data_IF_394180261821
#
_entry.id   IF_394180261821
#
_cell.length_a   1.000
_cell.length_b   1.000
_cell.length_c   1.000
_cell.angle_alpha   90.00
_cell.angle_beta   90.00
_cell.angle_gamma   90.00
#
_symmetry.space_group_name_H-M   'P 1'
#
loop_
_entity.id
_entity.type
_entity.pdbx_description
1 polymer ?
#
# COMPACT_ATOMS: atom_id res chain seq x y z
N UNK A 1 18.73 20.71 17.48
CA UNK A 1 18.08 19.75 17.38
C UNK A 1 18.94 18.16 17.40
N UNK A 2 18.56 17.78 18.54
CA UNK A 2 20.19 16.60 18.80
C UNK A 2 19.39 15.02 18.37
N UNK A 3 19.84 14.41 17.43
CA UNK A 3 19.64 13.07 16.58
C UNK A 3 20.17 12.01 17.40
N UNK A 4 19.46 10.95 18.11
CA UNK A 4 19.71 9.42 18.09
C UNK A 4 19.73 8.85 16.86
N UNK A 5 20.71 8.24 16.30
CA UNK A 5 20.53 7.36 14.86
C UNK A 5 20.06 5.92 15.29
N UNK A 6 19.29 5.51 15.00
CA UNK A 6 19.01 3.71 15.01
C UNK A 6 19.37 3.15 13.70
N UNK A 7 20.53 2.45 13.52
CA UNK A 7 20.91 1.51 11.75
C UNK A 7 21.98 2.35 11.50
N UNK A 8 23.20 2.32 11.76
CA UNK A 8 24.00 2.65 10.41
C UNK A 8 24.88 2.04 9.13
N UNK A 9 23.38 1.52 8.48
CA UNK A 9 23.52 1.40 7.00
C UNK A 9 23.34 2.15 5.90
N UNK A 10 22.99 2.08 4.92
CA UNK A 10 22.86 2.74 3.80
C UNK A 10 22.58 3.83 3.80
N UNK A 11 20.58 3.90 4.67
CA UNK A 11 20.10 4.71 4.78
C UNK A 11 20.56 5.86 5.70
N UNK A 12 20.99 5.29 7.13
CA UNK A 12 21.70 5.78 8.07
C UNK A 12 22.62 6.74 8.28
N UNK A 13 23.73 6.05 6.91
CA UNK A 13 24.82 6.81 7.08
C UNK A 13 24.31 8.05 5.56
N UNK A 14 23.46 8.04 4.86
CA UNK A 14 22.93 9.28 4.11
C UNK A 14 22.49 9.86 5.04
N UNK A 15 21.87 9.53 6.14
CA UNK A 15 21.16 10.98 6.74
C UNK A 15 22.16 11.99 7.50
N UNK A 16 22.93 10.99 8.18
CA UNK A 16 24.68 11.28 8.83
C UNK A 16 25.17 12.11 8.54
N UNK A 17 25.24 11.86 6.84
CA UNK A 17 26.26 12.95 5.68
C UNK A 17 25.19 13.97 5.20
N UNK A 18 23.86 13.90 5.37
CA UNK A 18 23.43 15.46 4.81
C UNK A 18 23.36 15.54 6.29
N UNK A 19 23.30 15.59 7.20
CA UNK A 19 23.40 16.75 8.58
C UNK A 19 24.75 16.67 9.12
N UNK A 20 25.87 16.08 8.71
CA UNK A 20 27.07 16.59 9.03
C UNK A 20 27.92 17.69 8.17
N UNK A 21 26.93 17.90 6.72
CA UNK A 21 27.36 18.73 5.66
C UNK A 21 26.91 19.66 5.76
N UNK A 22 26.31 19.96 6.90
CA UNK A 22 25.36 21.35 7.13
C UNK A 22 25.07 22.68 6.29
N UNK A 23 24.75 22.05 4.72
CA UNK A 23 24.52 23.11 3.60
C UNK A 23 23.76 23.72 4.05
N UNK A 24 22.46 23.74 4.97
CA UNK A 24 21.58 24.69 5.16
C UNK A 24 21.17 25.21 6.73
N UNK A 25 20.95 26.31 6.60
CA UNK A 25 20.08 26.38 8.10
C UNK A 25 20.23 25.62 9.04
N UNK A 26 18.39 24.75 8.59
CA UNK A 26 17.65 23.65 9.09
C UNK A 26 18.98 22.83 9.35
N UNK A 27 20.03 22.04 8.30
CA UNK A 27 21.13 21.05 8.84
C UNK A 27 21.77 21.72 9.84
N UNK A 28 22.25 23.02 9.63
CA UNK A 28 23.31 23.52 10.94
C UNK A 28 22.92 23.67 11.83
N UNK A 29 21.22 23.61 12.71
CA UNK A 29 20.48 23.25 13.47
C UNK A 29 20.44 22.08 14.29
N UNK A 30 20.94 21.32 13.23
CA UNK A 30 20.64 19.53 13.83
C UNK A 30 22.15 18.94 13.71
N UNK A 31 22.22 17.99 15.19
CA UNK A 31 23.54 17.44 15.22
C UNK A 31 23.02 16.09 15.47
N UNK A 32 23.75 15.07 14.17
CA UNK A 32 23.76 13.07 14.90
C UNK A 32 24.69 13.20 16.53
N UNK A 33 24.04 12.88 17.35
CA UNK A 33 24.70 12.87 18.70
C UNK A 33 25.06 11.47 19.49
N UNK A 34 24.34 10.44 18.72
CA UNK A 34 25.05 9.17 19.35
C UNK A 34 24.18 7.89 18.16
N UNK A 35 24.75 6.90 17.69
CA UNK A 35 24.15 6.20 17.00
C UNK A 35 24.18 4.63 17.50
N UNK A 36 23.75 4.12 17.18
CA UNK A 36 23.55 2.47 17.96
C UNK A 36 23.74 1.67 16.70
N UNK A 37 24.37 0.60 16.66
CA UNK A 37 24.69 -0.07 15.69
C UNK A 37 24.81 -1.65 16.00
N UNK A 38 25.00 -2.99 15.47
CA UNK A 38 24.80 -3.83 15.52
C UNK A 38 25.94 -4.42 15.78
N UNK A 39 27.01 -4.49 14.78
CA UNK A 39 28.30 -4.92 15.13
C UNK A 39 29.36 -3.78 15.70
N UNK A 40 30.34 -4.10 16.19
CA UNK A 40 31.65 -3.63 16.38
C UNK A 40 32.68 -2.95 15.52
N UNK A 41 32.13 -4.21 14.44
CA UNK A 41 33.01 -3.53 13.22
C UNK A 41 32.65 -2.36 12.44
N UNK A 42 31.23 -2.01 13.18
CA UNK A 42 30.52 -0.79 12.20
C UNK A 42 31.10 0.52 12.83
N UNK A 43 32.17 0.50 14.26
CA UNK A 43 32.11 1.54 14.58
C UNK A 43 33.10 2.52 14.06
N UNK A 44 32.92 3.05 13.06
CA UNK A 44 33.64 4.32 12.40
C UNK A 44 33.75 5.49 13.06
N UNK A 45 33.11 6.02 13.90
CA UNK A 45 33.42 7.33 14.22
C UNK A 45 32.84 7.23 15.90
N UNK A 46 33.09 8.09 17.01
CA UNK A 46 33.24 8.21 18.43
C UNK A 46 31.76 8.69 18.88
N UNK A 47 30.63 8.84 18.00
CA UNK A 47 29.29 8.70 18.30
C UNK A 47 28.45 7.44 17.89
N UNK A 48 28.73 6.39 17.58
CA UNK A 48 28.38 4.79 17.19
C UNK A 48 28.85 4.17 18.44
N UNK A 49 27.83 3.28 18.95
CA UNK A 49 27.58 2.47 19.98
C UNK A 49 27.08 1.37 19.95
N UNK A 50 27.49 0.14 20.15
CA UNK A 50 26.77 -1.64 20.36
C UNK A 50 26.05 -1.27 21.33
N UNK A 51 25.87 -0.48 22.74
CA UNK A 51 25.16 -0.72 23.72
C UNK A 51 23.59 0.68 23.54
N UNK A 52 22.87 -0.34 23.94
CA UNK A 52 21.95 0.42 23.53
C UNK A 52 21.28 1.23 25.02
N UNK A 53 21.78 1.21 26.06
CA UNK A 53 21.93 1.68 27.25
C UNK A 53 22.45 3.50 27.04
N UNK A 54 23.54 2.75 26.58
CA UNK A 54 24.38 4.12 25.76
C UNK A 54 24.01 5.17 25.34
N UNK A 55 23.37 4.43 24.15
CA UNK A 55 22.39 5.19 23.32
C UNK A 55 21.02 5.83 24.25
N UNK A 56 20.45 5.64 24.53
CA UNK A 56 19.23 6.16 25.31
C UNK A 56 19.41 6.55 26.32
N UNK A 57 20.14 7.12 26.78
CA UNK A 57 20.58 7.73 28.63
C UNK A 57 21.32 8.81 27.98
N UNK A 58 21.92 8.91 26.27
CA UNK A 58 22.29 10.72 25.77
C UNK A 58 20.73 11.10 25.51
N UNK A 59 21.52 12.46 25.50
CA UNK A 59 20.20 13.09 25.62
C UNK A 59 19.95 14.01 24.26
N UNK A 60 19.30 13.52 23.91
CA UNK A 60 18.34 13.78 22.08
C UNK A 60 16.85 13.74 22.56
N UNK A 61 17.01 15.05 21.46
CA UNK A 61 15.44 14.89 21.02
C UNK A 61 14.52 14.51 20.06
N UNK A 62 15.65 13.77 18.96
CA UNK A 62 14.46 13.26 18.16
C UNK A 62 15.39 11.89 17.74
N UNK A 63 14.72 10.51 17.96
CA UNK A 63 15.07 9.30 17.04
C UNK A 63 14.95 9.19 15.74
N UNK A 64 15.48 8.80 14.91
CA UNK A 64 15.54 8.43 13.65
C UNK A 64 16.08 6.98 13.39
N UNK A 65 14.86 6.05 12.61
CA UNK A 65 14.86 4.70 12.84
C UNK A 65 15.68 3.72 11.08
N UNK A 66 16.49 3.52 11.39
CA UNK A 66 16.69 3.01 9.78
C UNK A 66 17.27 1.62 10.00
N UNK A 67 16.42 0.78 10.69
CA UNK A 67 16.80 -0.80 11.00
C UNK A 67 16.16 -1.21 9.82
N UNK A 68 16.60 -2.59 9.76
CA UNK A 68 15.58 -3.87 9.17
C UNK A 68 15.20 -4.65 10.43
N UNK A 69 13.67 -5.34 10.06
CA UNK A 69 12.89 -6.04 11.07
C UNK A 69 11.84 -5.30 11.47
N UNK A 70 10.63 -5.79 12.48
CA UNK A 70 9.96 -5.63 12.81
C UNK A 70 10.43 -5.63 14.61
N UNK A 71 10.48 -6.61 15.47
CA UNK A 71 10.33 -6.77 16.82
C UNK A 71 11.43 -6.05 17.40
N UNK A 72 12.80 -5.97 16.71
CA UNK A 72 13.78 -5.19 17.85
C UNK A 72 13.56 -3.73 17.37
N UNK A 73 13.38 -3.35 16.10
CA UNK A 73 13.08 -1.77 15.74
C UNK A 73 11.75 -1.16 16.82
N UNK A 74 10.69 -2.22 17.12
CA UNK A 74 9.61 -1.52 17.95
C UNK A 74 9.85 -1.90 19.17
N UNK A 75 10.65 -2.57 19.68
CA UNK A 75 11.42 -2.19 21.17
C UNK A 75 11.67 -0.79 21.40
N UNK A 76 13.04 -0.39 20.46
CA UNK A 76 13.43 0.22 20.45
C UNK A 76 12.59 2.02 20.27
N UNK A 77 11.80 1.68 19.33
CA UNK A 77 11.13 3.17 19.07
C UNK A 77 10.41 3.33 19.97
N UNK A 78 9.17 2.09 20.38
CA UNK A 78 8.64 2.29 21.29
C UNK A 78 9.27 3.16 22.80
N UNK A 79 10.27 2.30 23.01
CA UNK A 79 11.24 3.14 24.26
C UNK A 79 11.55 4.58 23.91
N UNK A 80 12.00 4.86 22.75
CA UNK A 80 12.26 6.27 22.49
C UNK A 80 10.65 7.41 22.65
N UNK A 81 9.61 6.95 21.93
CA UNK A 81 8.24 7.53 22.00
C UNK A 81 7.80 8.05 23.59
N UNK A 82 7.95 6.43 24.71
CA UNK A 82 7.83 6.56 25.53
C UNK A 82 8.45 7.36 26.35
N UNK A 83 9.54 7.43 25.90
CA UNK A 83 10.60 8.63 26.85
C UNK A 83 10.21 10.13 26.22
N UNK A 84 9.48 10.29 25.87
CA UNK A 84 8.69 11.72 25.12
C UNK A 84 9.69 12.20 24.06
N UNK A 85 10.56 11.77 23.24
CA UNK A 85 11.32 11.58 22.45
C UNK A 85 10.87 11.49 20.86
N UNK A 86 10.42 12.12 19.56
CA UNK A 86 10.31 12.49 18.70
C UNK A 86 10.69 11.38 17.65
N UNK A 87 9.87 10.90 16.93
CA UNK A 87 11.06 9.58 15.75
C UNK A 87 10.62 9.96 14.44
N UNK A 88 11.64 9.83 13.45
CA UNK A 88 11.63 9.65 12.14
C UNK A 88 11.66 7.86 11.89
N UNK A 89 11.26 7.32 11.24
CA UNK A 89 11.23 5.88 10.28
C UNK A 89 11.24 5.69 9.24
N UNK A 90 12.21 5.27 8.34
CA UNK A 90 12.36 4.69 7.03
C UNK A 90 11.70 3.46 7.17
N UNK A 91 10.92 2.65 8.73
CA UNK A 91 11.24 0.98 8.35
C UNK A 91 9.54 1.12 8.17
N UNK A 92 9.20 0.70 6.70
CA UNK A 92 7.65 0.67 5.98
C UNK A 92 7.42 -0.64 6.98
N UNK A 93 8.35 -1.38 7.02
CA UNK A 93 7.81 -3.27 7.57
C UNK A 93 7.32 -3.26 8.84
N UNK A 94 8.06 -2.70 9.83
CA UNK A 94 8.02 -2.17 11.55
C UNK A 94 6.62 -0.98 11.38
N UNK A 95 6.59 0.17 10.79
CA UNK A 95 5.20 0.87 10.50
C UNK A 95 3.99 0.53 9.97
N UNK A 96 4.29 -0.67 9.38
CA UNK A 96 2.97 -1.56 8.87
C UNK A 96 2.36 -2.54 9.82
N UNK A 97 3.29 -3.02 10.50
CA UNK A 97 2.68 -4.12 11.27
C UNK A 97 2.36 -3.57 12.18
N UNK A 98 3.09 -2.41 13.36
CA UNK A 98 3.15 -1.36 14.20
C UNK A 98 2.36 -0.17 14.84
N UNK A 99 2.14 0.35 13.20
CA UNK A 99 1.56 1.35 13.54
C UNK A 99 0.85 1.73 14.40
N UNK A 100 -0.56 1.25 14.99
CA UNK A 100 -1.49 1.78 15.89
C UNK A 100 -0.60 1.27 17.13
N UNK A 101 -0.11 0.66 17.49
CA UNK A 101 0.94 1.19 18.96
C UNK A 101 1.38 2.16 19.20
N UNK A 102 2.72 2.22 17.66
CA UNK A 102 3.12 3.34 17.63
C UNK A 102 2.64 4.59 18.06
N UNK A 103 1.16 4.99 16.94
CA UNK A 103 0.89 5.82 16.88
C UNK A 103 0.03 6.68 17.68
N UNK A 104 -0.54 5.42 19.27
CA UNK A 104 -1.00 5.21 20.39
C UNK A 104 0.04 6.14 21.54
N UNK A 105 1.52 5.77 21.17
CA UNK A 105 2.36 5.93 22.17
C UNK A 105 2.71 7.72 21.67
N UNK A 106 3.10 8.13 20.25
CA UNK A 106 3.45 9.09 19.97
C UNK A 106 2.30 9.88 20.62
N UNK A 107 0.77 9.93 20.19
CA UNK A 107 -0.10 10.88 20.60
C UNK A 107 -0.60 10.73 22.07
N UNK A 108 -0.01 9.32 22.85
CA UNK A 108 -0.14 10.07 24.72
C UNK A 108 0.97 10.52 25.58
N UNK A 109 2.09 10.98 24.18
CA UNK A 109 3.24 11.78 24.57
C UNK A 109 3.37 12.95 23.95
N UNK A 110 2.36 13.07 23.36
CA UNK A 110 2.15 14.62 22.17
C UNK A 110 3.31 14.61 21.58
N UNK A 111 4.47 13.80 20.71
CA UNK A 111 5.30 13.27 20.16
C UNK A 111 5.15 13.20 18.57
N UNK A 112 6.22 13.82 18.03
CA UNK A 112 5.57 13.46 16.57
C UNK A 112 6.25 11.70 16.08
N UNK A 113 5.41 11.43 15.07
CA UNK A 113 5.60 9.87 14.74
C UNK A 113 5.69 10.40 12.79
N UNK A 114 7.02 10.57 12.27
CA UNK A 114 6.85 10.82 10.89
C UNK A 114 7.67 9.70 9.92
N UNK A 115 7.13 9.25 9.01
CA UNK A 115 7.59 7.92 7.78
C UNK A 115 8.00 8.66 6.21
N UNK A 116 8.16 9.75 6.03
CA UNK A 116 7.85 10.16 4.90
C UNK A 116 8.95 8.97 3.82
N UNK A 117 10.20 8.85 4.47
CA UNK A 117 10.79 7.69 3.90
C UNK A 117 10.77 7.01 3.83
N UNK A 118 9.61 6.02 4.55
CA UNK A 118 9.21 4.90 4.23
C UNK A 118 7.94 4.42 3.05
N UNK A 119 7.61 5.60 2.00
CA UNK A 119 7.12 5.23 1.39
C UNK A 119 7.35 5.88 -0.05
N UNK A 120 7.99 7.32 0.24
CA UNK A 120 8.17 8.10 -1.46
C UNK A 120 9.45 7.77 -1.51
N UNK A 121 10.30 6.97 -0.60
CA UNK A 121 11.79 7.10 -1.10
C UNK A 121 12.31 8.79 -1.17
N UNK A 122 12.39 9.14 -2.38
CA UNK A 122 12.54 10.99 -2.53
C UNK A 122 11.94 11.57 -2.61
N UNK A 123 10.64 11.05 -3.05
CA UNK A 123 9.17 11.73 -3.31
C UNK A 123 8.54 12.39 -2.40
N UNK A 124 7.99 13.38 -1.68
CA UNK A 124 7.83 14.08 -0.80
C UNK A 124 6.34 13.84 -0.55
N UNK A 125 5.63 12.62 -0.89
CA UNK A 125 4.49 11.73 -1.29
C UNK A 125 3.39 12.16 0.33
N UNK A 126 3.87 12.05 1.18
CA UNK A 126 3.07 12.27 2.75
C UNK A 126 2.72 13.79 3.10
N UNK A 127 4.15 14.73 2.66
CA UNK A 127 4.01 15.86 2.86
C UNK A 127 2.90 16.44 1.86
N UNK A 128 3.24 16.17 0.87
CA UNK A 128 2.17 16.66 0.12
C UNK A 128 0.84 16.17 0.28
N UNK A 129 0.65 15.24 0.21
CA UNK A 129 -0.69 14.41 0.66
C UNK A 129 -1.51 15.32 1.85
N UNK A 130 -0.67 15.25 2.82
CA UNK A 130 -1.20 16.04 4.25
C UNK A 130 -1.34 17.52 4.22
N UNK A 131 -0.84 18.73 2.88
CA UNK A 131 -1.26 19.95 2.52
C UNK A 131 -2.56 19.81 2.19
N UNK A 132 -2.91 18.88 0.61
CA UNK A 132 -3.67 18.33 0.14
C UNK A 132 -5.04 18.40 1.23
N UNK A 133 -4.94 17.49 2.06
CA UNK A 133 -5.56 16.41 2.77
C UNK A 133 -6.66 18.03 4.13
N UNK A 134 -5.25 19.32 4.27
CA UNK A 134 -5.87 20.17 4.64
C UNK A 134 -6.60 21.06 4.32
N UNK A 135 -6.41 21.12 3.10
CA UNK A 135 -7.68 21.94 2.66
C UNK A 135 -8.40 21.53 1.25
N UNK A 136 -8.36 20.13 1.07
CA UNK A 136 -9.14 19.50 0.55
C UNK A 136 -9.82 18.30 1.25
N UNK A 137 -11.11 17.02 0.33
CA UNK A 137 -11.02 16.34 0.49
C UNK A 137 -10.46 15.15 -0.13
N UNK A 138 -9.59 14.37 0.31
CA UNK A 138 -8.90 13.70 -0.69
C UNK A 138 -9.59 12.01 -1.40
N UNK A 139 -9.79 11.84 -2.42
CA UNK A 139 -11.44 11.05 -2.68
C UNK A 139 -10.29 9.68 -2.89
N UNK A 140 -8.97 9.63 -3.88
CA UNK A 140 -8.05 8.54 -3.54
C UNK A 140 -6.82 8.84 -4.14
N UNK A 141 -6.20 7.74 -3.81
CA UNK A 141 -4.58 8.21 -4.44
C UNK A 141 -4.21 6.46 -5.30
N UNK A 142 -3.77 6.87 -6.24
CA UNK A 142 -3.08 5.74 -6.88
C UNK A 142 -1.24 5.92 -7.26
N UNK A 143 -0.65 4.61 -7.12
CA UNK A 143 0.93 4.57 -7.82
C UNK A 143 1.61 3.82 -7.93
N UNK A 144 2.60 3.57 -8.60
CA UNK A 144 3.72 2.91 -8.76
C UNK A 144 4.81 2.91 -7.47
N UNK A 145 4.57 2.25 -6.84
CA UNK A 145 5.44 2.80 -5.15
C UNK A 145 6.47 1.75 -5.21
N UNK A 146 6.68 0.72 -5.87
CA UNK A 146 8.27 -0.21 -6.44
C UNK A 146 8.63 -0.14 -7.34
N UNK A 147 10.22 0.19 -7.16
CA UNK A 147 11.00 0.59 -8.18
C UNK A 147 11.28 -0.99 -8.88
N UNK A 148 11.37 -1.79 -8.11
CA UNK A 148 12.07 -3.17 -8.89
C UNK A 148 10.79 -3.96 -9.58
N UNK A 149 9.62 -4.06 -9.29
CA UNK A 149 8.57 -4.54 -9.63
C UNK A 149 8.17 -3.50 -11.09
N UNK A 150 8.44 -2.58 -10.94
CA UNK A 150 8.62 -1.82 -11.90
C UNK A 150 9.57 -1.68 -13.73
N UNK A 151 10.46 -1.76 -12.38
CA UNK A 151 11.73 -2.50 -13.55
C UNK A 151 11.35 -3.34 -14.40
N UNK A 152 11.23 -4.70 -13.37
CA UNK A 152 10.80 -6.16 -14.02
C UNK A 152 9.66 -5.96 -14.59
N UNK A 153 8.57 -5.18 -14.51
CA UNK A 153 7.24 -5.27 -15.89
C UNK A 153 8.08 -4.67 -17.00
N UNK A 154 8.59 -3.13 -16.51
CA UNK A 154 9.40 -2.76 -17.99
C UNK A 154 10.24 -3.25 -18.58
N UNK A 155 11.47 -4.12 -18.49
CA UNK A 155 11.75 -4.98 -19.35
C UNK A 155 10.77 -6.39 -19.59
N UNK A 156 10.05 -6.51 -18.81
CA UNK A 156 9.33 -7.81 -19.63
C UNK A 156 8.34 -6.93 -20.65
N UNK A 157 7.73 -5.85 -20.80
CA UNK A 157 6.52 -5.43 -21.53
C UNK A 157 7.42 -4.56 -22.72
N UNK A 158 7.89 -3.64 -22.56
CA UNK A 158 8.85 -2.27 -23.07
C UNK A 158 10.08 -3.68 -24.09
N UNK A 159 10.76 -4.39 -23.46
CA UNK A 159 11.69 -5.57 -23.96
C UNK A 159 11.25 -6.52 -24.17
N UNK A 160 10.39 -7.26 -23.72
CA UNK A 160 9.84 -8.71 -24.86
C UNK A 160 11.03 -9.62 -23.53
N UNK A 161 10.87 -9.22 -22.68
CA UNK A 161 11.90 -10.79 -21.70
C UNK A 161 10.94 -10.80 -21.06
N UNK A 162 11.35 -12.21 -20.57
CA UNK A 162 10.32 -13.26 -19.59
C UNK A 162 10.69 -12.64 -18.27
N UNK A 163 9.97 -13.22 -17.42
CA UNK A 163 9.80 -12.51 -15.86
C UNK A 163 11.40 -12.87 -14.95
N UNK A 164 11.40 -14.31 -15.58
CA UNK A 164 12.78 -14.57 -14.97
C UNK A 164 14.11 -14.26 -15.04
N UNK A 165 14.39 -13.39 -16.52
CA UNK A 165 15.15 -13.00 -16.85
C UNK A 165 15.63 -10.97 -16.07
N UNK A 166 14.39 -10.60 -16.75
CA UNK A 166 13.96 -9.80 -15.94
C UNK A 166 14.03 -9.55 -14.08
N UNK A 167 13.70 -10.32 -13.90
CA UNK A 167 14.39 -10.79 -12.36
C UNK A 167 15.56 -10.74 -12.03
N UNK A 168 16.13 -11.32 -12.74
CA UNK A 168 18.06 -11.69 -12.81
C UNK A 168 18.43 -10.61 -13.05
N UNK A 169 18.20 -9.85 -14.07
CA UNK A 169 18.75 -8.51 -14.74
C UNK A 169 18.57 -7.30 -13.20
N UNK A 170 17.76 -7.58 -12.67
CA UNK A 170 16.84 -6.39 -11.67
C UNK A 170 18.19 -7.03 -9.82
N UNK A 171 18.28 -7.80 -9.80
CA UNK A 171 19.17 -8.37 -8.88
C UNK A 171 20.55 -8.27 -9.35
N UNK A 172 21.24 -8.39 -10.19
CA UNK A 172 22.19 -8.01 -11.01
C UNK A 172 22.88 -6.33 -11.25
N UNK A 173 21.28 -5.32 -11.07
CA UNK A 173 21.42 -4.20 -10.58
C UNK A 173 21.51 -3.92 -9.24
N UNK A 174 20.93 -4.18 -8.67
CA UNK A 174 21.16 -4.19 -7.26
C UNK A 174 19.42 -3.53 -6.70
N UNK A 175 18.45 -3.58 -7.46
CA UNK A 175 17.28 -3.23 -7.41
C UNK A 175 16.79 -4.35 -6.47
N UNK A 176 16.62 -5.55 -7.08
CA UNK A 176 16.00 -6.64 -6.55
C UNK A 176 17.10 -7.43 -4.72
N UNK A 177 16.90 -7.78 -4.41
CA UNK A 177 17.55 -8.40 -3.10
C UNK A 177 17.70 -9.91 -3.75
N UNK A 178 18.49 -10.80 -3.07
CA UNK A 178 18.58 -12.14 -3.26
C UNK A 178 17.36 -13.40 -2.49
N UNK A 179 16.36 -12.53 -1.70
CA UNK A 179 15.25 -13.01 -1.48
C UNK A 179 14.17 -11.54 -2.49
N UNK A 180 13.86 -11.39 -3.35
CA UNK A 180 12.64 -10.63 -4.02
C UNK A 180 11.21 -10.52 -3.19
N UNK A 181 10.94 -11.19 -2.48
CA UNK A 181 9.78 -12.00 -1.94
C UNK A 181 8.29 -10.78 -1.90
N UNK A 182 9.01 -9.92 -0.56
CA UNK A 182 8.54 -8.72 -0.58
C UNK A 182 8.05 -7.64 -1.72
N UNK A 183 9.15 -7.70 -2.68
CA UNK A 183 8.41 -7.01 -3.62
C UNK A 183 7.92 -7.31 -4.79
N UNK A 184 7.79 -8.45 -5.42
CA UNK A 184 7.24 -9.38 -6.38
C UNK A 184 6.14 -9.88 -6.13
N UNK A 185 5.42 -10.35 -4.60
CA UNK A 185 4.36 -10.13 -4.44
C UNK A 185 3.72 -9.43 -3.82
N UNK A 186 3.87 -8.14 -3.90
CA UNK A 186 3.64 -6.93 -3.63
C UNK A 186 3.13 -6.27 -2.44
N UNK A 187 3.81 -6.68 -1.63
CA UNK A 187 3.99 -6.58 -0.05
C UNK A 187 4.04 -5.05 0.14
N UNK A 188 5.40 -5.04 -0.51
CA UNK A 188 5.73 -3.89 -0.49
C UNK A 188 5.03 -2.41 -0.75
N UNK A 189 4.54 -2.98 -1.81
CA UNK A 189 3.45 -2.02 -2.55
C UNK A 189 2.30 -1.72 -1.17
N UNK A 190 1.83 -2.83 -0.83
CA UNK A 190 0.60 -2.91 0.35
C UNK A 190 1.30 -2.34 1.20
N UNK A 191 2.25 -2.30 2.26
CA UNK A 191 2.60 -1.35 3.32
C UNK A 191 2.75 -0.24 2.59
N UNK A 192 3.25 0.45 2.13
CA UNK A 192 3.18 1.72 1.15
C UNK A 192 1.75 2.35 1.58
N UNK A 193 0.95 1.13 0.83
CA UNK A 193 -0.66 2.02 0.31
C UNK A 193 -1.22 1.99 1.73
N UNK A 194 -1.36 0.84 2.70
CA UNK A 194 -1.86 1.61 3.86
C UNK A 194 -1.26 2.36 4.73
N UNK A 195 -0.13 2.35 4.68
CA UNK A 195 0.87 3.40 5.76
C UNK A 195 0.40 5.18 5.27
N UNK A 196 0.21 5.07 3.95
CA UNK A 196 -0.28 6.23 2.95
C UNK A 196 -1.84 6.54 3.51
N UNK A 197 -2.67 5.40 3.32
CA UNK A 197 -4.36 5.44 3.86
C UNK A 197 -4.37 5.34 5.17
N UNK A 198 -3.83 5.41 6.15
CA UNK A 198 -3.68 5.60 7.09
C UNK A 198 -3.24 6.58 7.86
N UNK A 199 -2.60 7.45 7.02
CA UNK A 199 -1.91 9.25 7.17
C UNK A 199 -2.38 9.86 7.06
N UNK A 200 -3.40 9.76 5.50
CA UNK A 200 -4.27 10.52 5.00
C UNK A 200 -5.76 10.74 5.44
N UNK A 201 -6.52 9.80 6.17
CA UNK A 201 -7.26 9.76 5.97
C UNK A 201 -7.60 9.52 7.36
N UNK A 202 -6.35 9.16 8.44
CA UNK A 202 -6.52 9.27 9.93
C UNK A 202 -7.06 7.74 10.85
N UNK A 203 -7.27 6.89 9.51
CA UNK A 203 -7.48 5.86 10.22
C UNK A 203 -6.51 4.71 10.25
N UNK A 204 -7.26 3.40 10.87
CA UNK A 204 -6.01 2.17 11.06
C UNK A 204 -6.68 1.17 9.43
N UNK A 205 -6.63 0.78 8.64
CA UNK A 205 -6.51 -0.18 7.79
C UNK A 205 -5.56 -1.63 8.51
N UNK A 206 -6.58 -2.55 8.86
CA UNK A 206 -5.82 -3.95 9.10
C UNK A 206 -5.09 -4.61 8.11
N UNK A 207 -4.13 -4.72 7.80
CA UNK A 207 -3.07 -5.05 6.76
C UNK A 207 -3.59 -6.35 6.15
N UNK A 208 -4.01 -6.87 7.36
CA UNK A 208 -4.58 -9.11 6.90
C UNK A 208 -5.76 -8.68 5.77
N UNK A 209 -6.26 -7.62 5.69
CA UNK A 209 -7.58 -7.51 4.90
C UNK A 209 -7.18 -6.22 3.18
N UNK A 210 -6.37 -6.27 3.52
CA UNK A 210 -5.74 -5.40 2.36
C UNK A 210 -5.20 -6.77 1.13
N UNK A 211 -5.60 -7.04 0.15
CA UNK A 211 -5.34 -7.87 -0.85
C UNK A 211 -3.91 -7.19 -1.74
N UNK A 212 -2.77 -8.64 -1.99
CA UNK A 212 -1.76 -7.95 -3.14
C UNK A 212 -1.83 -9.38 -3.81
N UNK A 213 -1.66 -8.72 -4.70
CA UNK A 213 -1.38 -9.57 -6.28
C UNK A 213 0.23 -9.08 -6.44
N UNK A 214 1.31 -9.83 -6.93
CA UNK A 214 2.16 -9.80 -7.49
C UNK A 214 2.49 -9.89 -8.43
N UNK A 215 3.89 -9.99 -8.88
CA UNK A 215 3.64 -10.42 -10.55
C UNK A 215 3.83 -11.77 -10.96
N UNK A 216 3.86 -12.48 -9.95
CA UNK A 216 4.75 -14.11 -10.03
C UNK A 216 3.63 -14.29 -11.14
N UNK A 217 2.40 -14.37 -11.09
CA UNK A 217 1.35 -14.63 -12.19
C UNK A 217 1.18 -13.50 -13.32
N UNK A 218 2.14 -12.97 -14.10
CA UNK A 218 2.48 -12.07 -14.70
C UNK A 218 3.11 -12.93 -15.69
N UNK A 219 2.82 -13.25 -17.12
CA UNK A 219 3.71 -13.65 -18.03
C UNK A 219 3.79 -12.91 -19.31
N UNK A 220 4.64 -13.31 -20.40
CA UNK A 220 5.09 -12.59 -21.66
C UNK A 220 3.69 -12.59 -22.03
N UNK A 221 2.68 -13.73 -22.03
CA UNK A 221 1.21 -13.55 -23.03
C UNK A 221 0.67 -12.57 -22.61
N UNK A 222 0.80 -11.90 -21.14
CA UNK A 222 0.09 -10.47 -20.81
C UNK A 222 0.21 -9.25 -21.38
N UNK A 223 1.99 -9.22 -21.15
CA UNK A 223 2.70 -8.63 -22.39
C UNK A 223 2.35 -8.03 -23.81
N UNK A 224 2.09 -9.47 -24.48
CA UNK A 224 2.23 -9.47 -25.92
C UNK A 224 0.18 -9.01 -26.42
N UNK A 225 -0.30 -9.63 -25.27
CA UNK A 225 -2.13 -9.42 -25.11
C UNK A 225 -2.32 -7.71 -25.00
N UNK A 226 -1.50 -7.09 -23.71
CA UNK A 226 -1.11 -5.77 -23.58
C UNK A 226 -1.29 -4.63 -24.94
N UNK A 227 0.11 -5.36 -25.33
CA UNK A 227 0.18 -4.42 -26.53
C UNK A 227 -0.44 -4.48 -27.76
N UNK A 228 -0.73 -5.23 -28.12
CA UNK A 228 -1.70 -5.77 -29.19
C UNK A 228 -2.94 -4.31 -28.83
N UNK A 229 -3.52 -4.21 -27.75
CA UNK A 229 -4.53 -3.66 -27.30
C UNK A 229 -4.39 -2.57 -26.97
N UNK A 230 -3.26 -1.94 -27.13
CA UNK A 230 -2.59 -0.43 -27.02
C UNK A 230 -2.42 0.20 -25.25
N UNK A 231 -2.06 -1.25 -24.61
CA UNK A 231 -2.07 -1.05 -23.02
C UNK A 231 -0.55 -1.64 -22.75
N UNK A 232 -0.66 -1.63 -20.95
CA UNK A 232 0.48 -1.73 -20.76
C UNK A 232 -0.31 -2.18 -19.43
N UNK A 233 0.78 -3.07 -18.69
CA UNK A 233 0.87 -3.60 -17.36
C UNK A 233 1.77 -2.81 -16.09
N UNK A 234 1.08 -2.61 -15.04
CA UNK A 234 2.09 -1.69 -13.79
C UNK A 234 1.65 -2.34 -12.38
N UNK A 235 2.19 -2.61 -11.73
CA UNK A 235 1.54 -2.89 -10.10
C UNK A 235 1.24 -1.62 -9.24
N UNK A 236 0.36 -1.40 -9.56
CA UNK A 236 -0.01 -0.11 -8.10
C UNK A 236 -0.54 -0.53 -6.92
N UNK A 237 -0.70 0.20 -5.63
CA UNK A 237 -0.94 0.68 -5.21
C UNK A 237 -2.09 1.63 -4.87
N UNK A 238 -3.49 1.54 -4.35
CA UNK A 238 -4.33 2.21 -4.77
C UNK A 238 -5.00 2.17 -3.64
N UNK A 239 -5.94 3.47 -3.05
CA UNK A 239 -6.91 3.32 -2.02
C UNK A 239 -7.97 4.81 -2.67
N UNK A 240 -8.98 4.51 -2.03
CA UNK A 240 -10.30 5.81 -2.21
C UNK A 240 -10.66 5.12 -0.71
N UNK A 241 -11.14 6.52 -0.47
CA UNK A 241 -12.31 6.57 0.86
C UNK A 241 -13.72 6.96 0.06
N UNK A 242 -14.78 6.10 0.94
CA UNK A 242 -15.88 5.65 0.26
C UNK A 242 -16.78 6.07 1.85
N UNK A 243 -18.14 6.03 1.63
CA UNK A 243 -18.98 6.36 2.48
C UNK A 243 -18.78 5.12 3.84
N UNK A 244 -18.78 3.67 3.58
CA UNK A 244 -18.69 2.85 4.44
C UNK A 244 -16.58 2.65 4.70
N UNK A 245 -15.95 4.00 4.49
CA UNK A 245 -14.46 3.38 4.92
C UNK A 245 -13.70 3.83 4.02
N UNK A 246 -12.48 2.67 4.11
CA UNK A 246 -11.43 2.71 2.97
C UNK A 246 -11.17 1.58 1.92
N UNK A 247 -11.15 1.42 1.34
CA UNK A 247 -11.07 0.39 -0.24
C UNK A 247 -9.53 0.66 -0.53
N UNK A 248 -8.99 -0.19 -0.05
CA UNK A 248 -7.76 -0.44 -0.75
C UNK A 248 -6.18 -1.32 -1.46
N UNK A 249 -5.84 -1.58 -1.76
CA UNK A 249 -5.55 -2.89 -2.66
C UNK A 249 -4.08 -2.52 -2.96
N UNK A 250 -3.14 -3.74 -3.16
CA UNK A 250 -1.97 -3.90 -4.01
C UNK A 250 -2.08 -4.50 -5.50
N UNK A 251 -1.89 -4.44 -6.78
CA UNK A 251 -2.15 -5.19 -8.04
C UNK A 251 -1.54 -4.99 -8.98
N UNK A 252 -1.24 -6.07 -10.13
CA UNK A 252 -1.19 -5.46 -11.59
C UNK A 252 -2.68 -4.87 -11.96
N UNK A 253 -2.15 -3.90 -12.75
CA UNK A 253 -3.58 -3.06 -13.28
C UNK A 253 -3.11 -3.14 -14.59
N UNK A 254 -3.31 -3.05 -15.77
CA UNK A 254 -3.85 -2.42 -16.99
C UNK A 254 -3.73 -1.44 -17.16
N UNK A 255 -3.03 -0.35 -17.93
CA UNK A 255 -3.34 1.16 -18.38
C UNK A 255 -3.71 0.80 -19.84
N UNK A 256 -4.10 2.17 -20.24
CA UNK A 256 -4.15 2.51 -21.30
C UNK A 256 -2.26 3.21 -21.83
N UNK A 257 -2.16 2.72 -23.27
CA UNK A 257 -0.46 3.10 -23.34
C UNK A 257 -0.30 4.68 -22.85
N UNK A 258 -1.38 5.50 -23.29
CA UNK A 258 -1.17 7.08 -22.99
C UNK A 258 -1.91 7.73 -21.83
N UNK A 259 -1.62 6.61 -20.44
CA UNK A 259 -1.95 7.20 -19.55
C UNK A 259 -0.54 7.37 -18.40
N UNK A 260 -0.59 8.72 -17.91
CA UNK A 260 0.54 9.10 -17.02
C UNK A 260 1.44 8.03 -16.41
N UNK A 261 0.76 7.53 -15.74
CA UNK A 261 1.57 5.78 -15.47
C UNK A 261 2.18 4.84 -16.17
N UNK A 262 1.59 4.74 -17.13
CA UNK A 262 1.84 3.98 -18.47
C UNK A 262 3.58 4.12 -18.88
N UNK A 263 3.65 5.67 -18.62
CA UNK A 263 4.98 6.59 -19.22
C UNK A 263 5.91 6.37 -18.23
N UNK A 264 5.77 5.89 -17.16
CA UNK A 264 6.75 5.83 -15.80
C UNK A 264 7.63 4.32 -16.02
N UNK A 265 9.05 4.66 -16.61
CA UNK A 265 9.28 3.22 -16.90
C UNK A 265 10.87 3.07 -16.02
N UNK A 266 11.16 1.79 -15.96
CA UNK A 266 12.51 1.44 -15.40
C UNK A 266 12.28 1.93 -13.65
N UNK A 267 13.33 1.85 -12.96
CA UNK A 267 12.94 1.49 -11.46
C UNK A 267 12.21 2.66 -10.80
N UNK A 268 11.59 4.01 -11.09
CA UNK A 268 11.33 5.27 -11.03
C UNK A 268 9.77 4.90 -10.17
N UNK A 269 9.40 5.42 -9.24
CA UNK A 269 7.88 5.81 -8.68
C UNK A 269 7.35 6.33 -9.18
N UNK A 270 5.63 6.85 -8.92
CA UNK A 270 4.89 7.60 -9.53
C UNK A 270 3.88 7.69 -8.50
N UNK A 271 4.20 8.41 -7.77
CA UNK A 271 2.00 8.46 -6.85
C UNK A 271 1.22 9.51 -7.35
N UNK A 272 0.00 9.07 -7.53
CA UNK A 272 -1.32 10.20 -8.05
C UNK A 272 -2.40 10.05 -7.14
N UNK A 273 -2.43 11.56 -6.87
CA UNK A 273 -3.34 11.66 -5.73
C UNK A 273 -4.85 12.70 -6.67
N UNK A 274 -6.31 12.00 -6.22
CA UNK A 274 -7.64 12.90 -6.96
C UNK A 274 -8.16 13.23 -5.44
N UNK A 275 -8.34 15.15 -5.61
CA UNK A 275 -9.04 15.65 -4.58
C UNK A 275 -10.06 16.35 -4.93
N UNK A 276 -10.97 16.50 -4.55
CA UNK A 276 -12.26 17.76 -5.00
C UNK A 276 -12.09 18.47 -6.05
N UNK A 277 -11.00 19.36 -5.14
CA UNK A 277 -10.60 21.17 -5.91
C UNK A 277 -9.35 21.27 -6.49
N UNK A 278 -8.35 20.26 -5.89
CA UNK A 278 -6.90 20.11 -6.41
C UNK A 278 -7.30 19.04 -8.09
N UNK A 279 -8.37 18.19 -7.96
CA UNK A 279 -8.10 17.19 -9.40
C UNK A 279 -7.29 16.29 -9.08
N UNK A 280 -6.51 15.98 -10.19
CA UNK A 280 -5.45 14.74 -10.22
C UNK A 280 -4.22 15.41 -9.98
N UNK A 281 -3.00 15.09 -9.43
CA UNK A 281 -2.09 15.47 -9.42
C UNK A 281 -0.90 14.48 -9.05
N UNK A 282 0.01 14.61 -9.51
CA UNK A 282 1.48 13.36 -9.72
C UNK A 282 2.63 14.01 -9.21
N UNK A 283 3.07 12.95 -8.06
CA UNK A 283 4.65 13.28 -8.15
C UNK A 283 5.65 11.96 -8.93
N UNK A 284 6.90 12.42 -9.15
CA UNK A 284 7.73 11.46 -9.68
C UNK A 284 8.94 11.48 -9.34
N UNK A 285 9.82 10.78 -9.03
CA UNK A 285 11.09 9.92 -8.85
C UNK A 285 11.28 8.93 -8.30
N UNK A 286 12.40 9.06 -7.73
CA UNK A 286 12.77 7.88 -7.20
C UNK A 286 12.67 7.29 -5.81
N UNK A 287 12.14 6.11 -5.94
CA UNK A 287 11.05 5.49 -4.87
C UNK A 287 12.48 4.39 -3.44
N UNK A 288 13.40 4.92 -3.93
CA UNK A 288 14.65 4.33 -3.43
C UNK A 288 15.73 4.45 -3.66
N UNK A 289 16.66 4.63 -2.25
CA UNK A 289 18.24 4.68 -2.47
C UNK A 289 18.95 5.65 -1.31
N UNK A 290 20.38 5.16 -1.34
CA UNK A 290 21.16 6.13 0.05
C UNK A 290 20.38 7.56 0.22
N UNK A 291 21.17 8.46 -1.28
CA UNK A 291 20.43 9.86 -0.82
C UNK A 291 18.99 10.30 -0.84
N UNK A 292 18.71 10.10 -1.48
CA UNK A 292 16.92 9.99 -1.49
C UNK A 292 16.17 9.83 -0.53
N UNK A 293 16.01 8.66 0.07
CA UNK A 293 15.42 7.86 1.09
C UNK A 293 16.43 8.87 2.36
N UNK A 294 17.60 9.13 2.60
CA UNK A 294 17.88 10.15 3.56
C UNK A 294 17.48 11.57 3.58
N UNK A 295 17.51 11.85 2.39
CA UNK A 295 16.51 13.40 1.98
C UNK A 295 15.32 13.38 2.20
N UNK A 296 14.62 12.28 2.68
CA UNK A 296 13.25 12.05 3.12
C UNK A 296 13.01 12.37 4.68
N UNK A 297 14.48 11.61 5.12
CA UNK A 297 14.57 11.52 6.38
C UNK A 297 14.67 12.80 7.24
N UNK A 298 15.67 13.85 6.28
CA UNK A 298 16.19 14.65 6.90
C UNK A 298 14.90 16.11 6.45
N UNK A 299 13.71 16.12 5.62
CA UNK A 299 13.05 16.58 5.06
C UNK A 299 11.96 16.68 6.41
N UNK A 300 11.54 15.47 6.96
CA UNK A 300 10.38 14.82 8.16
C UNK A 300 11.72 15.47 9.50
N UNK A 301 12.75 15.49 9.57
CA UNK A 301 13.34 16.13 10.85
C UNK A 301 13.58 17.78 10.62
N UNK A 302 13.27 18.46 9.71
CA UNK A 302 13.07 19.88 9.38
C UNK A 302 11.37 20.15 9.72
N UNK A 303 10.45 19.06 9.22
CA UNK A 303 9.22 19.56 9.84
C UNK A 303 8.85 19.39 11.48
N UNK A 304 9.65 17.94 11.89
CA UNK A 304 9.77 17.85 13.26
C UNK A 304 10.17 19.14 13.79
N UNK A 305 11.49 19.73 13.53
CA UNK A 305 11.61 20.96 14.19
C UNK A 305 11.17 21.88 13.95
N UNK A 306 10.39 22.51 12.98
CA UNK A 306 9.55 23.44 12.64
C UNK A 306 7.65 23.07 14.29
N UNK A 307 7.69 22.11 14.41
CA UNK A 307 6.65 21.67 15.11
C UNK A 307 7.09 21.91 16.39
N UNK A 308 8.47 21.79 17.06
CA UNK A 308 9.04 21.75 17.99
C UNK A 308 8.85 22.85 18.68
N UNK A 309 9.17 24.07 17.47
CA UNK A 309 9.40 25.65 17.98
C UNK A 309 8.23 26.48 18.38
N UNK A 310 6.97 25.90 17.42
CA UNK A 310 5.40 26.32 17.45
C UNK A 310 4.59 25.95 18.70
N UNK A 311 5.34 24.88 19.62
CA UNK A 311 4.08 24.15 21.07
C UNK A 311 2.73 23.91 20.28
N UNK A 312 3.16 23.04 19.21
CA UNK A 312 1.49 22.62 18.39
C UNK A 312 1.68 21.21 17.59
N UNK A 313 1.33 20.48 18.41
CA UNK A 313 1.37 19.06 17.95
C UNK A 313 -0.24 18.33 18.22
N UNK A 314 -1.16 19.72 17.64
CA UNK A 314 -2.39 18.68 17.44
C UNK A 314 -2.30 18.40 15.97
N UNK A 315 -2.08 16.80 15.55
CA UNK A 315 -2.64 15.63 14.43
C UNK A 315 -4.09 15.19 15.12
N UNK A 316 -4.66 15.55 14.32
CA UNK A 316 -6.32 14.85 15.23
C UNK A 316 -6.22 13.26 15.47
N UNK A 317 -6.53 12.58 16.65
CA UNK A 317 -7.03 11.07 16.70
C UNK A 317 -8.06 10.52 15.79
N UNK A 318 -7.32 9.22 15.41
CA UNK A 318 -8.08 8.63 14.67
C UNK A 318 -9.42 8.16 15.39
N UNK A 319 -10.30 8.24 14.59
CA UNK A 319 -11.62 7.40 14.96
C UNK A 319 -11.41 5.52 14.42
N UNK A 320 -12.13 4.55 14.95
CA UNK A 320 -11.70 3.32 14.38
C UNK A 320 -13.01 3.53 13.57
N UNK A 321 -12.54 3.43 11.80
CA UNK A 321 -13.32 2.92 10.58
C UNK A 321 -13.36 1.55 10.34
N UNK A 322 -14.80 0.88 9.41
CA UNK A 322 -14.50 -0.19 9.39
C UNK A 322 -14.17 -0.01 7.83
N UNK A 323 -13.01 -1.27 7.34
CA UNK A 323 -12.77 -0.90 6.05
C UNK A 323 -13.80 -2.25 5.24
N UNK A 324 -14.20 -1.22 4.63
CA UNK A 324 -15.29 -2.24 3.23
C UNK A 324 -14.03 -2.85 2.57
N UNK A 325 -14.07 -4.15 2.30
CA UNK A 325 -13.40 -5.06 1.53
C UNK A 325 -13.57 -4.56 -0.16
N UNK A 326 -11.97 -4.44 -0.60
CA UNK A 326 -12.30 -3.78 -1.95
C UNK A 326 -13.47 -4.44 -3.03
N UNK A 327 -13.95 -5.43 -2.41
CA UNK A 327 -14.98 -6.50 -3.11
C UNK A 327 -16.72 -5.75 -2.36
N UNK A 328 -16.86 -5.76 -1.36
CA UNK A 328 -18.38 -5.26 -0.39
C UNK A 328 -18.66 -4.42 -1.20
N UNK A 329 -18.41 -2.93 -0.96
CA UNK A 329 -18.86 -2.21 -1.87
C UNK A 329 -19.44 -2.08 -3.59
N UNK A 330 -17.96 -2.47 -3.96
CA UNK A 330 -18.73 -2.97 -5.41
C UNK A 330 -20.00 -4.18 -5.68
N UNK A 331 -20.43 -4.87 -4.78
CA UNK A 331 -21.63 -5.55 -3.97
C UNK A 331 -22.56 -5.53 -3.55
N UNK A 332 -23.26 -4.59 -3.64
CA UNK A 332 -24.55 -3.88 -2.32
C UNK A 332 -25.52 -4.68 -1.67
N UNK A 333 -25.71 -4.32 -0.72
CA UNK A 333 -26.93 -4.74 -0.17
C UNK A 333 -27.77 -3.45 0.28
N UNK A 334 -28.92 -3.67 -0.39
CA UNK A 334 -30.14 -3.08 0.19
C UNK A 334 -30.94 -2.94 1.49
N UNK A 335 -30.57 -2.51 2.28
CA UNK A 335 -31.65 -1.92 3.41
C UNK A 335 -31.67 -0.53 3.78
N UNK A 336 -32.84 0.00 3.16
CA UNK A 336 -33.37 1.52 4.28
C UNK A 336 -34.47 0.66 4.95
N UNK A 337 -35.13 1.04 6.20
CA UNK A 337 -36.10 1.82 6.52
C UNK A 337 -35.75 2.81 7.30
N UNK A 338 -35.88 4.59 7.02
CA UNK A 338 -36.77 5.18 7.83
C UNK A 338 -36.32 5.75 9.37
N UNK A 339 -35.96 6.98 8.30
CA UNK A 339 -36.60 8.19 8.76
C UNK A 339 -36.29 9.03 10.59
N UNK A 340 -36.47 10.21 10.22
CA UNK A 340 -36.26 11.43 11.56
C UNK A 340 -35.68 11.71 12.44
N UNK A 341 -35.46 13.44 12.23
CA UNK A 341 -35.17 14.27 13.26
C UNK A 341 -34.68 14.27 14.73
N UNK A 342 -33.50 15.05 14.61
CA UNK A 342 -33.42 16.29 15.57
C UNK A 342 -32.97 15.87 16.86
N UNK A 343 -31.62 16.29 17.88
CA UNK A 343 -31.64 17.24 18.49
C UNK A 343 -30.23 17.57 18.77
N UNK A 344 -30.19 18.77 19.24
CA UNK A 344 -28.93 19.65 19.48
C UNK A 344 -27.73 18.80 20.54
N UNK A 345 -26.01 19.31 20.41
CA UNK A 345 -24.66 19.26 20.67
C UNK A 345 -24.92 18.95 22.28
N UNK A 346 -26.42 19.42 23.37
CA UNK A 346 -25.87 18.94 24.51
C UNK A 346 -26.91 18.46 25.34
N UNK A 347 -27.45 17.32 24.62
CA UNK A 347 -27.61 15.37 25.10
C UNK A 347 -26.65 14.70 25.44
N UNK A 348 -25.09 14.78 25.10
CA UNK A 348 -24.04 13.80 24.65
C UNK A 348 -23.09 13.55 26.05
N UNK A 349 -23.81 13.73 27.11
CA UNK A 349 -23.11 14.17 27.95
C UNK A 349 -23.93 13.50 29.58
N UNK A 350 -24.61 12.17 29.32
CA UNK A 350 -24.43 11.52 30.47
C UNK A 350 -25.04 10.05 30.05
N UNK A 351 -24.07 9.08 30.32
CA UNK A 351 -24.93 7.52 30.47
C UNK A 351 -23.11 6.79 30.16
N UNK A 352 -23.15 6.06 31.23
CA UNK A 352 -21.83 5.30 30.95
C UNK A 352 -21.51 4.39 29.85
N UNK A 353 -20.14 3.91 30.15
CA UNK A 353 -19.98 2.75 28.61
C UNK A 353 -20.69 1.57 28.84
N UNK A 354 -21.49 1.09 27.76
CA UNK A 354 -22.03 -0.42 27.41
C UNK A 354 -21.05 -1.12 26.13
N UNK A 355 -20.21 -1.90 26.97
CA UNK A 355 -19.65 -2.92 26.48
C UNK A 355 -20.01 -3.90 25.49
N UNK A 356 -20.13 -3.99 23.53
CA UNK A 356 -20.46 -4.87 22.74
C UNK A 356 -20.18 -5.84 22.93
N UNK A 357 -20.14 -6.85 23.59
CA UNK A 357 -20.35 -8.38 23.51
C UNK A 357 -20.23 -9.27 22.30
N UNK A 358 -19.06 -9.07 21.17
CA UNK A 358 -18.95 -10.00 20.37
C UNK A 358 -19.46 -11.23 20.29
N UNK A 359 -20.79 -11.43 20.11
CA UNK A 359 -21.14 -12.74 19.71
C UNK A 359 -20.18 -13.83 18.58
N UNK A 360 -19.83 -14.93 19.16
CA UNK A 360 -19.40 -16.02 18.34
C UNK A 360 -19.47 -16.31 16.88
N UNK A 361 -19.49 -15.58 16.07
CA UNK A 361 -19.17 -16.06 14.87
C UNK A 361 -19.09 -17.70 14.35
N UNK A 362 -19.38 -18.80 13.95
CA UNK A 362 -19.00 -20.05 13.63
C UNK A 362 -18.59 -19.42 12.28
N UNK A 363 -17.22 -20.04 12.50
CA UNK A 363 -16.38 -19.95 11.28
C UNK A 363 -16.74 -20.79 10.08
N UNK A 364 -18.10 -21.54 10.12
CA UNK A 364 -17.79 -22.64 8.74
C UNK A 364 -18.80 -22.38 8.10
N UNK A 365 -19.92 -20.85 8.48
CA UNK A 365 -20.83 -20.24 7.39
C UNK A 365 -20.19 -19.59 6.08
N UNK A 366 -18.82 -19.13 5.71
CA UNK A 366 -18.51 -17.98 5.03
C UNK A 366 -18.13 -19.08 3.42
N UNK A 367 -19.03 -19.71 2.95
CA UNK A 367 -18.48 -20.28 1.72
C UNK A 367 -20.10 -19.89 1.02
N UNK A 368 -19.67 -18.98 0.05
CA UNK A 368 -21.03 -19.01 -1.01
C UNK A 368 -20.39 -17.27 -1.62
N UNK A 369 -20.67 -17.35 -3.07
CA UNK A 369 -20.28 -16.60 -4.06
C UNK A 369 -21.38 -15.64 -4.42
N UNK A 370 -21.32 -14.28 -4.71
CA UNK A 370 -22.45 -12.69 -4.84
C UNK A 370 -21.73 -12.80 -6.53
N UNK A 371 -22.95 -12.04 -6.89
CA UNK A 371 -23.27 -11.38 -8.09
C UNK A 371 -23.83 -10.20 -8.19
N UNK A 372 -23.05 -8.95 -9.28
CA UNK A 372 -23.23 -7.87 -8.88
C UNK A 372 -24.15 -7.23 -10.42
N UNK A 373 -24.82 -6.44 -9.68
CA UNK A 373 -25.75 -5.75 -10.90
C UNK A 373 -25.94 -4.00 -10.42
N UNK A 374 -25.22 -2.89 -10.80
CA UNK A 374 -25.15 -1.29 -10.30
C UNK A 374 -26.81 -0.75 -10.53
N UNK A 375 -27.09 -0.12 -9.81
CA UNK A 375 -28.39 0.48 -9.83
C UNK A 375 -28.21 1.63 -10.15
N UNK A 376 -26.91 2.63 -10.37
CA UNK A 376 -26.64 4.17 -10.58
C UNK A 376 -25.51 4.39 -11.34
N UNK A 377 -25.23 5.67 -12.03
CA UNK A 377 -24.20 5.67 -12.64
C UNK A 377 -22.56 6.13 -11.84
N UNK A 378 -22.91 6.94 -10.65
CA UNK A 378 -21.58 7.04 -9.85
C UNK A 378 -20.95 5.57 -9.49
N UNK A 379 -21.56 4.99 -9.23
CA UNK A 379 -21.25 3.75 -8.68
C UNK A 379 -20.54 2.52 -10.13
N UNK A 380 -20.92 3.46 -10.96
CA UNK A 380 -20.07 2.80 -12.74
C UNK A 380 -18.79 3.42 -12.94
N UNK A 381 -18.32 4.59 -12.41
CA UNK A 381 -17.53 5.28 -12.83
C UNK A 381 -16.56 4.63 -11.80
N UNK A 382 -16.49 4.04 -10.73
CA UNK A 382 -15.90 3.22 -9.45
C UNK A 382 -15.70 2.41 -9.73
N UNK A 383 -16.13 1.23 -10.47
CA UNK A 383 -16.39 -0.21 -11.21
C UNK A 383 -15.02 0.37 -12.61
N UNK A 384 -15.47 1.18 -12.81
CA UNK A 384 -14.92 1.28 -14.51
C UNK A 384 -13.46 1.78 -14.29
N UNK A 385 -12.97 2.40 -13.04
CA UNK A 385 -11.57 2.64 -12.56
C UNK A 385 -10.56 1.19 -12.05
N UNK A 386 -11.50 0.42 -11.75
CA UNK A 386 -10.90 -0.97 -11.38
C UNK A 386 -10.67 -1.88 -12.42
N UNK A 387 -11.58 -1.96 -13.65
CA UNK A 387 -12.05 -2.70 -14.83
C UNK A 387 -11.83 -2.48 -15.81
N UNK A 388 -11.22 -1.29 -15.96
CA UNK A 388 -11.04 -0.64 -17.89
C UNK A 388 -9.87 -1.57 -18.60
N UNK A 389 -10.85 -2.76 -18.59
CA UNK A 389 -9.73 -2.98 -19.83
C UNK A 389 -11.08 -3.26 -20.93
N UNK A 390 -11.06 -2.71 -21.97
CA UNK A 390 -11.53 -2.51 -23.25
C UNK A 390 -12.93 -1.97 -23.27
N UNK A 391 -12.68 -1.08 -24.47
CA UNK A 391 -13.91 -0.02 -24.68
C UNK A 391 -15.23 -1.06 -25.41
N UNK A 392 -16.74 -0.71 -25.24
CA UNK A 392 -17.81 -1.00 -25.50
C UNK A 392 -18.34 -0.80 -26.85
N UNK A 393 -18.34 -1.52 -27.41
CA UNK A 393 -18.80 -1.39 -29.38
C UNK A 393 -20.30 -1.24 -28.54
N UNK A 394 -21.50 0.02 -28.60
CA UNK A 394 -22.96 -0.60 -27.71
C UNK A 394 -23.52 -1.46 -29.53
N UNK A 395 -23.76 -2.70 -28.30
CA UNK A 395 -24.93 -3.63 -29.10
C UNK A 395 -26.20 -2.91 -29.28
N UNK A 396 -27.16 -2.86 -30.13
CA UNK A 396 -28.14 -2.71 -30.47
C UNK A 396 -29.30 -2.98 -29.37
N UNK A 397 -29.06 -3.97 -28.85
CA UNK A 397 -29.82 -4.10 -27.53
C UNK A 397 -29.82 -3.73 -26.37
N UNK A 398 -28.87 -2.89 -25.85
CA UNK A 398 -28.46 -2.25 -24.53
C UNK A 398 -28.18 -2.78 -23.16
N UNK A 399 -27.47 -4.10 -23.81
CA UNK A 399 -26.65 -4.48 -22.76
C UNK A 399 -25.15 -4.42 -22.56
N UNK A 400 -24.71 -4.54 -21.27
CA UNK A 400 -23.20 -4.19 -21.44
C UNK A 400 -22.74 -4.90 -20.15
N UNK A 401 -21.40 -6.04 -20.82
CA UNK A 401 -20.44 -6.78 -20.00
C UNK A 401 -19.79 -6.02 -19.24
N UNK A 402 -19.20 -7.05 -17.78
CA UNK A 402 -18.29 -6.79 -16.68
C UNK A 402 -17.84 -7.81 -15.93
N UNK A 403 -16.12 -8.17 -16.37
CA UNK A 403 -15.94 -9.26 -16.05
C UNK A 403 -14.45 -9.37 -15.35
N UNK A 404 -13.98 -9.22 -13.75
CA UNK A 404 -12.81 -9.64 -13.65
C UNK A 404 -11.97 -10.68 -13.80
N UNK A 405 -10.69 -10.49 -14.09
CA UNK A 405 -9.61 -11.52 -14.67
C UNK A 405 -10.42 -12.21 -16.22
N UNK A 406 -8.92 -11.59 -16.98
CA UNK A 406 -8.74 -12.17 -18.20
C UNK A 406 -9.18 -13.41 -18.58
N UNK A 407 -10.37 -13.92 -18.71
CA UNK A 407 -11.02 -15.30 -19.53
C UNK A 407 -9.60 -16.09 -20.14
N UNK A 408 -8.47 -15.75 -20.71
CA UNK A 408 -7.62 -16.51 -21.67
C UNK A 408 -6.57 -16.59 -20.90
N UNK A 409 -6.41 -15.77 -19.40
CA UNK A 409 -5.29 -16.18 -18.67
C UNK A 409 -5.66 -17.40 -17.40
N UNK A 410 -6.59 -17.11 -17.33
CA UNK A 410 -7.63 -18.41 -16.57
C UNK A 410 -7.61 -19.45 -17.37
N UNK A 411 -8.12 -19.51 -18.48
CA UNK A 411 -8.12 -20.77 -19.45
C UNK A 411 -6.82 -21.19 -20.03
N UNK A 412 -5.19 -20.48 -19.54
CA UNK A 412 -4.16 -20.87 -19.77
C UNK A 412 -3.59 -21.65 -18.89
N UNK A 413 -4.13 -20.92 -17.68
CA UNK A 413 -3.69 -21.44 -16.09
C UNK A 413 -4.40 -23.19 -15.80
N UNK A 414 -5.63 -23.31 -16.14
CA UNK A 414 -6.30 -24.46 -16.28
C UNK A 414 -6.10 -25.41 -17.34
N UNK A 415 -5.38 -25.13 -18.42
CA UNK A 415 -4.78 -26.08 -19.26
C UNK A 415 -3.38 -26.86 -18.47
N UNK A 416 -2.79 -26.13 -18.09
CA UNK A 416 -1.07 -26.17 -17.72
C UNK A 416 -1.50 -27.31 -16.36
N UNK A 417 -2.82 -27.08 -15.49
CA UNK A 417 -2.91 -28.25 -14.45
C UNK A 417 -3.18 -29.05 -15.12
N UNK A 418 -3.57 -29.77 -16.45
CA UNK A 418 -4.17 -30.65 -16.65
C UNK A 418 -5.39 -30.95 -17.39
N UNK A 419 -6.19 -29.51 -16.90
CA UNK A 419 -7.49 -29.94 -17.53
C UNK A 419 -7.85 -29.26 -18.81
N UNK A 420 -8.85 -30.11 -19.26
CA UNK A 420 -9.30 -29.86 -20.80
C UNK A 420 -10.10 -28.90 -21.07
N UNK A 421 -10.09 -27.48 -21.29
CA UNK A 421 -10.89 -26.61 -21.27
C UNK A 421 -11.67 -26.46 -22.38
N UNK A 422 -12.53 -25.76 -22.46
CA UNK A 422 -13.82 -25.55 -23.82
C UNK A 422 -14.44 -24.53 -23.60
N UNK A 423 -15.20 -23.56 -24.50
CA UNK A 423 -16.42 -22.72 -24.79
C UNK A 423 -17.46 -23.07 -25.04
N UNK A 424 -18.63 -22.81 -24.00
CA UNK A 424 -20.07 -23.53 -24.79
C UNK A 424 -20.77 -22.23 -24.81
N UNK A 425 -21.03 -21.97 -25.95
CA UNK A 425 -22.15 -20.79 -26.50
C UNK A 425 -21.25 -19.70 -26.63
N UNK A 426 -22.07 -17.98 -26.93
CA UNK A 426 -21.75 -17.21 -27.05
C UNK A 426 -21.56 -16.65 -25.78
N UNK A 427 -19.74 -16.70 -25.86
CA UNK A 427 -19.13 -15.93 -24.61
C UNK A 427 -19.58 -16.23 -23.36
N UNK A 428 -19.60 -16.80 -22.49
CA UNK A 428 -20.29 -16.37 -21.32
C UNK A 428 -19.77 -17.89 -19.94
N UNK A 429 -19.91 -18.76 -20.74
CA UNK A 429 -19.77 -19.96 -19.90
C UNK A 429 -18.32 -21.18 -19.87
N UNK A 430 -17.66 -21.39 -18.93
CA UNK A 430 -16.49 -22.21 -19.31
C UNK A 430 -16.45 -22.96 -18.42
N UNK A 431 -16.76 -24.38 -19.01
CA UNK A 431 -16.92 -26.06 -18.34
C UNK A 431 -15.49 -26.74 -18.36
N UNK A 432 -15.10 -27.21 -17.68
CA UNK A 432 -14.24 -28.11 -17.18
C UNK A 432 -14.20 -28.76 -16.66
N UNK A 433 -13.87 -30.63 -17.34
CA UNK A 433 -14.31 -31.10 -16.62
C UNK A 433 -13.18 -32.23 -16.29
N UNK A 434 -13.54 -32.98 -14.93
CA UNK A 434 -12.49 -32.74 -14.06
C UNK A 434 -13.01 -34.53 -13.52
N UNK A 435 -11.96 -35.24 -13.73
CA UNK A 435 -12.30 -36.80 -13.02
C UNK A 435 -11.94 -37.24 -11.38
N UNK A 436 -13.08 -38.02 -11.00
CA UNK A 436 -12.60 -37.56 -9.63
C UNK A 436 -12.41 -37.12 -8.53
N UNK A 437 -10.75 -37.95 -8.85
CA UNK A 437 -9.80 -37.61 -7.91
C UNK A 437 -9.13 -36.55 -7.29
N UNK A 438 -9.26 -35.36 -8.90
CA UNK A 438 -8.56 -34.48 -8.59
C UNK A 438 -9.69 -33.00 -7.74
N UNK A 439 -10.92 -33.25 -7.92
CA UNK A 439 -11.85 -32.48 -7.21
C UNK A 439 -11.25 -31.31 -5.60
N UNK A 440 -10.83 -32.34 -4.78
CA UNK A 440 -10.14 -31.54 -3.74
C UNK A 440 -8.95 -31.06 -3.80
N UNK A 441 -8.07 -30.93 -4.93
CA UNK A 441 -7.01 -30.05 -5.08
C UNK A 441 -7.53 -28.55 -5.61
N UNK A 442 -8.53 -28.97 -6.24
CA UNK A 442 -9.10 -27.39 -6.76
C UNK A 442 -9.68 -26.91 -5.71
N UNK A 443 -10.08 -27.20 -4.54
CA UNK A 443 -10.97 -26.66 -3.79
C UNK A 443 -9.68 -25.96 -2.76
N UNK A 444 -8.89 -26.78 -2.14
CA UNK A 444 -7.77 -26.41 -1.25
C UNK A 444 -6.91 -24.91 -2.29
N UNK A 445 -6.78 -24.96 -3.45
CA UNK A 445 -6.10 -23.70 -4.02
C UNK A 445 -6.92 -22.29 -4.19
N UNK A 446 -7.78 -22.64 -3.91
CA UNK A 446 -9.03 -21.08 -3.97
C UNK A 446 -9.38 -20.84 -5.13
N UNK A 447 -9.30 -21.72 -6.06
CA UNK A 447 -10.02 -21.80 -7.67
C UNK A 447 -11.02 -22.20 -7.37
N UNK A 448 -12.33 -21.53 -7.61
CA UNK A 448 -13.95 -21.55 -7.95
C UNK A 448 -13.93 -22.06 -9.31
N UNK A 449 -14.35 -23.77 -9.74
CA UNK A 449 -15.36 -23.86 -10.61
C UNK A 449 -16.23 -24.03 -10.35
N UNK A 450 -17.43 -23.56 -11.23
CA UNK A 450 -18.62 -23.95 -11.52
C UNK A 450 -18.75 -25.35 -12.25
N UNK A 451 -19.23 -26.73 -11.54
CA UNK A 451 -19.52 -27.59 -12.05
C UNK A 451 -20.93 -27.72 -12.21
N UNK A 452 -21.54 -27.66 -13.58
CA UNK A 452 -22.95 -27.90 -13.71
C UNK A 452 -23.33 -29.43 -14.34
N UNK A 453 -23.77 -29.54 -13.07
CA UNK A 453 -24.54 -31.51 -13.48
C UNK A 453 -25.30 -31.54 -14.71
N UNK A 454 -25.35 -32.02 -15.70
CA UNK A 454 -25.62 -32.24 -17.47
C UNK A 454 -27.13 -32.28 -17.09
N UNK A 455 -28.27 -32.42 -16.13
CA UNK A 455 -29.55 -32.62 -16.30
C UNK A 455 -30.52 -31.35 -15.94
N UNK A 456 -30.82 -30.22 -17.05
CA UNK A 456 -32.64 -30.10 -17.26
C UNK A 456 -32.25 -29.43 -18.23
N UNK A 457 -33.07 -29.89 -19.17
CA UNK A 457 -33.31 -28.73 -20.60
C UNK A 457 -34.25 -27.40 -19.80
N UNK A 458 -33.55 -26.71 -20.89
CA UNK A 458 -34.34 -25.77 -21.88
C UNK A 458 -33.44 -24.25 -22.04
#
# INVERSE_FOLDING_TARGET
MRIGLLGHGVVGQGVRKIIDAHQTSATAAMSVVRILVRDQSEITDERITTDPEEFFTTDMDVVVECMGGVDKPFEFVSRALSAGMGVVSSNKKLLAHKYDELQALATQRQVPLAFEAAIGGGIPWLHNLALTAQVDEVESFRGIFNGTTNYILDEMFTHGQNFDDALRGAQERGYAEADPSDDIDGHDVKYKTVLTANRIWGVSVPLEQVPALGLRHVDGRDAKWAAAHGKTIKLLGMARATNQGVMAGAMPVMLPANHLLAGIHQNFNCAMVNSNNFGEAAYYGQGAGMLPTAFAVVSDLVSVQALMVQDSFALAAPGRTVVAPMWQEAWGQNASPLSREVASVDQLVSSPAQSLEVAPMDQSALQGKYYLRPENSEDFDLLWDLVEFTRPEKLENGAILTGGVHLPLLMNSLRRAGFTTGVVGDISTLVCEVEDSSAKMVADRGLFLALVDSGLNE
#
